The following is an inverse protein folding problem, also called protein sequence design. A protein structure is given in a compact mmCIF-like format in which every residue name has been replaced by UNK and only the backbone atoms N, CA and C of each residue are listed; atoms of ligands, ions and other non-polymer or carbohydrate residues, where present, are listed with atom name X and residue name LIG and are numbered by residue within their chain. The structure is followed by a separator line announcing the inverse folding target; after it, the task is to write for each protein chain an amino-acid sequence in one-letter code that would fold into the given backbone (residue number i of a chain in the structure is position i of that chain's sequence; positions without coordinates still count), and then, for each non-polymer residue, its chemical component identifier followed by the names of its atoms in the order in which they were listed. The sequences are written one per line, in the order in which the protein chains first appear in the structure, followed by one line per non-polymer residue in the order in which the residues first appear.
data_IF_216489567993
#
_entry.id   IF_216489567993
#
_cell.length_a   1.000
_cell.length_b   1.000
_cell.length_c   1.000
_cell.angle_alpha   90.00
_cell.angle_beta   90.00
_cell.angle_gamma   90.00
#
_symmetry.space_group_name_H-M   'P 1'
#
loop_
_entity.id
_entity.type
_entity.pdbx_description
1 polymer ?
#
# COMPACT_ATOMS: atom_id res chain seq x y z
N UNK A 1 54.79 -40.83 -26.45
CA UNK A 1 54.29 -41.15 -24.90
C UNK A 1 52.51 -41.03 -25.19
N UNK A 2 52.05 -42.74 -24.17
CA UNK A 2 50.72 -42.78 -24.43
C UNK A 2 49.88 -42.06 -22.95
N UNK A 3 48.30 -41.72 -23.46
CA UNK A 3 47.45 -41.36 -22.49
C UNK A 3 46.58 -41.01 -22.70
N UNK A 4 45.26 -41.50 -22.07
CA UNK A 4 44.20 -42.63 -22.02
C UNK A 4 42.48 -41.69 -22.03
N UNK A 5 41.98 -42.45 -22.86
CA UNK A 5 40.83 -42.33 -23.45
C UNK A 5 39.88 -42.08 -21.89
N UNK A 6 39.11 -41.70 -21.60
CA UNK A 6 38.08 -41.59 -20.71
C UNK A 6 36.15 -40.79 -21.36
N UNK A 7 35.55 -41.56 -21.85
CA UNK A 7 34.27 -41.74 -22.08
C UNK A 7 33.78 -41.50 -21.34
N UNK A 8 32.79 -40.52 -20.33
CA UNK A 8 31.70 -40.98 -19.40
C UNK A 8 30.34 -40.02 -20.49
N UNK A 9 29.51 -40.99 -20.65
CA UNK A 9 28.10 -41.26 -21.14
C UNK A 9 27.83 -41.26 -19.62
N UNK A 10 26.70 -39.55 -19.80
CA UNK A 10 25.72 -39.64 -18.86
C UNK A 10 24.43 -39.20 -20.01
N UNK A 11 23.40 -40.31 -19.91
CA UNK A 11 22.24 -40.62 -20.18
C UNK A 11 21.54 -39.41 -18.74
N UNK A 12 20.61 -38.73 -19.52
CA UNK A 12 19.23 -38.32 -18.27
C UNK A 12 18.67 -36.93 -18.79
N UNK A 13 17.56 -36.62 -19.10
CA UNK A 13 16.91 -35.53 -18.96
C UNK A 13 17.59 -34.62 -20.34
N UNK A 14 16.14 -34.31 -20.76
CA UNK A 14 15.32 -33.36 -21.58
C UNK A 14 15.14 -31.93 -20.86
N UNK A 15 15.87 -30.64 -20.17
CA UNK A 15 15.11 -29.36 -19.54
C UNK A 15 14.78 -28.80 -20.86
N UNK A 16 13.17 -29.00 -20.23
CA UNK A 16 12.04 -28.25 -21.60
C UNK A 16 13.27 -26.75 -20.85
N UNK A 17 13.45 -25.48 -21.37
CA UNK A 17 13.34 -24.05 -20.89
C UNK A 17 12.07 -23.62 -20.95
N UNK A 18 11.54 -24.17 -20.10
CA UNK A 18 10.54 -23.33 -19.54
C UNK A 18 11.18 -21.95 -19.45
N UNK A 19 10.34 -21.10 -20.11
CA UNK A 19 10.93 -19.35 -20.41
C UNK A 19 10.98 -18.44 -19.05
N UNK A 20 11.87 -17.90 -18.52
CA UNK A 20 11.71 -17.80 -17.21
C UNK A 20 10.97 -16.64 -16.76
N UNK A 21 10.01 -16.87 -16.03
CA UNK A 21 9.05 -16.28 -15.52
C UNK A 21 9.87 -14.73 -15.09
N UNK A 22 9.25 -13.54 -16.39
CA UNK A 22 8.94 -12.58 -16.12
C UNK A 22 8.67 -12.24 -14.72
N UNK A 23 9.91 -11.48 -14.09
CA UNK A 23 9.50 -11.25 -12.35
C UNK A 23 8.75 -10.16 -12.33
N UNK A 24 7.56 -10.98 -11.54
CA UNK A 24 6.55 -10.15 -10.70
C UNK A 24 6.69 -8.91 -10.12
N UNK A 25 5.75 -7.77 -10.18
CA UNK A 25 6.11 -6.75 -9.78
C UNK A 25 6.57 -6.32 -8.40
N UNK A 26 6.35 -7.54 -7.68
CA UNK A 26 6.80 -7.39 -6.29
C UNK A 26 8.24 -7.94 -6.25
N UNK A 27 8.60 -8.69 -7.10
CA UNK A 27 10.11 -8.91 -6.79
C UNK A 27 10.84 -7.94 -7.57
N UNK A 28 10.53 -7.02 -8.47
CA UNK A 28 11.27 -5.70 -8.86
C UNK A 28 11.04 -4.69 -7.60
N UNK A 29 10.16 -4.23 -6.82
CA UNK A 29 9.84 -3.45 -6.10
C UNK A 29 11.01 -4.08 -4.95
N UNK A 30 10.87 -5.43 -4.35
CA UNK A 30 11.60 -5.73 -3.63
C UNK A 30 13.48 -5.47 -4.12
N UNK A 31 13.93 -5.88 -5.23
CA UNK A 31 15.14 -5.65 -5.25
C UNK A 31 15.59 -4.34 -5.61
N UNK A 32 14.29 -2.87 -5.78
CA UNK A 32 14.36 -1.92 -5.64
C UNK A 32 15.05 -1.49 -3.52
N UNK A 33 13.96 -1.83 -3.17
CA UNK A 33 14.46 -1.82 -1.39
C UNK A 33 15.74 -2.41 -0.72
N UNK A 34 15.95 -3.47 -1.40
CA UNK A 34 17.37 -3.74 -1.04
C UNK A 34 18.73 -3.46 -1.54
N UNK A 35 18.39 -3.12 -2.86
CA UNK A 35 19.51 -2.45 -3.79
C UNK A 35 19.84 -0.69 -3.40
N UNK A 36 19.01 -0.38 -2.66
CA UNK A 36 19.03 0.76 -1.86
C UNK A 36 20.51 1.06 -0.95
N UNK A 37 21.33 1.91 -1.27
CA UNK A 37 23.08 1.35 -1.58
C UNK A 37 22.72 2.64 0.45
N UNK A 38 23.31 2.19 1.22
CA UNK A 38 23.31 2.78 2.63
C UNK A 38 23.78 4.10 1.86
N UNK A 39 24.41 4.72 1.21
CA UNK A 39 24.66 6.17 0.94
C UNK A 39 24.05 7.35 1.71
N UNK A 40 25.23 8.48 2.09
CA UNK A 40 24.88 9.57 3.05
C UNK A 40 23.68 10.86 1.64
N UNK A 41 22.74 10.31 1.17
CA UNK A 41 21.78 11.44 0.34
C UNK A 41 21.24 11.86 1.42
N UNK A 42 20.53 13.02 1.05
CA UNK A 42 19.63 13.84 1.79
C UNK A 42 18.23 12.59 1.27
N UNK A 43 17.69 12.10 2.80
CA UNK A 43 16.70 11.14 2.89
C UNK A 43 15.37 11.78 1.70
N UNK A 44 15.14 12.94 1.55
CA UNK A 44 14.32 13.28 0.54
C UNK A 44 14.92 13.13 -1.21
N UNK A 45 16.08 13.00 -1.20
CA UNK A 45 16.37 12.71 -2.95
C UNK A 45 16.39 10.65 -3.11
N UNK A 46 16.40 10.13 -1.87
CA UNK A 46 16.41 8.58 -1.77
C UNK A 46 14.70 8.68 -2.09
N UNK A 47 14.16 9.09 -1.26
CA UNK A 47 12.36 8.76 -2.04
C UNK A 47 12.41 9.45 -2.88
N UNK A 48 12.73 10.54 -3.58
CA UNK A 48 12.29 11.26 -4.71
C UNK A 48 12.81 9.92 -5.97
N UNK A 49 14.18 9.77 -6.05
CA UNK A 49 14.74 8.83 -6.76
C UNK A 49 13.63 7.22 -6.60
N UNK A 50 13.28 6.77 -5.39
CA UNK A 50 12.32 5.64 -5.61
C UNK A 50 10.79 5.68 -6.16
N UNK A 51 10.70 6.73 -5.64
CA UNK A 51 8.95 6.85 -6.47
C UNK A 51 9.46 7.20 -7.55
N UNK A 52 10.17 7.76 -8.01
CA UNK A 52 10.34 7.62 -10.04
C UNK A 52 10.85 6.58 -10.51
N UNK A 53 11.26 5.41 -9.85
CA UNK A 53 11.64 4.41 -10.39
C UNK A 53 10.38 3.22 -10.35
N UNK A 54 9.57 3.21 -9.29
CA UNK A 54 8.20 2.81 -9.09
C UNK A 54 7.16 3.76 -9.74
N UNK A 55 6.97 4.39 -10.14
CA UNK A 55 6.34 5.23 -11.17
C UNK A 55 6.63 4.59 -12.56
N UNK A 56 7.85 4.67 -13.15
CA UNK A 56 8.06 3.91 -14.41
C UNK A 56 7.87 2.21 -14.78
N UNK A 57 7.81 1.75 -13.59
CA UNK A 57 7.27 0.01 -13.35
C UNK A 57 5.76 0.36 -13.44
N UNK A 58 5.22 1.46 -13.05
CA UNK A 58 3.35 1.53 -12.77
C UNK A 58 3.35 1.98 -14.32
N UNK A 59 3.84 2.43 -14.94
CA UNK A 59 3.32 2.73 -16.43
C UNK A 59 3.68 1.69 -17.41
N UNK A 60 4.94 0.84 -17.11
CA UNK A 60 5.16 -0.62 -17.98
C UNK A 60 3.91 -1.39 -17.33
N UNK A 61 3.05 -1.40 -16.43
CA UNK A 61 2.39 -2.32 -16.04
C UNK A 61 0.65 -1.48 -15.85
N UNK A 62 0.70 -0.59 -16.72
CA UNK A 62 -0.66 -0.07 -16.46
C UNK A 62 -1.09 0.70 -15.16
N UNK A 63 -0.40 0.69 -14.12
CA UNK A 63 -1.17 1.10 -12.65
C UNK A 63 -1.06 2.01 -12.76
N UNK A 64 -2.53 2.65 -12.10
CA UNK A 64 -2.92 4.54 -11.92
C UNK A 64 -2.34 4.66 -9.97
N UNK A 65 -1.11 5.40 -10.15
CA UNK A 65 -0.62 6.05 -9.02
C UNK A 65 -0.91 7.24 -8.70
N UNK A 66 -1.73 7.67 -9.15
CA UNK A 66 -2.44 9.40 -9.09
C UNK A 66 -4.09 8.66 -9.08
N UNK A 67 -5.23 9.07 -8.52
CA UNK A 67 -6.51 8.84 -8.56
C UNK A 67 -6.89 10.32 -7.60
N UNK A 68 -8.30 10.40 -8.17
CA UNK A 68 -8.93 12.23 -8.00
C UNK A 68 -10.30 11.54 -8.56
N UNK A 69 -10.96 10.97 -8.19
CA UNK A 69 -12.27 10.07 -8.66
C UNK A 69 -13.38 10.66 -7.86
N UNK A 70 -14.46 11.17 -8.93
CA UNK A 70 -16.06 11.68 -8.41
C UNK A 70 -16.26 10.68 -7.29
N UNK A 71 -17.27 11.06 -6.58
CA UNK A 71 -18.06 10.18 -5.49
C UNK A 71 -18.68 9.15 -5.80
N UNK A 72 -18.31 7.67 -5.48
CA UNK A 72 -19.08 6.39 -6.18
C UNK A 72 -20.09 5.97 -4.98
N UNK A 73 -20.39 4.99 -5.41
CA UNK A 73 -21.24 4.23 -4.47
C UNK A 73 -20.48 3.58 -3.79
N UNK A 74 -19.34 3.33 -3.29
CA UNK A 74 -18.47 3.18 -2.04
C UNK A 74 -17.16 4.12 -2.83
N UNK A 75 -16.33 4.84 -2.16
CA UNK A 75 -15.66 6.01 -2.13
C UNK A 75 -14.63 5.60 -0.71
N UNK A 76 -13.50 5.75 -1.46
CA UNK A 76 -11.95 4.96 -0.80
C UNK A 76 -11.20 6.10 -0.88
N UNK A 77 -10.87 6.95 0.34
CA UNK A 77 -9.99 7.73 0.50
C UNK A 77 -8.37 6.94 1.35
N UNK A 78 -7.52 7.31 0.35
CA UNK A 78 -6.03 6.62 0.57
C UNK A 78 -4.97 7.14 1.01
N UNK A 79 -4.06 6.86 2.01
CA UNK A 79 -3.23 7.67 2.11
C UNK A 79 -1.88 6.32 1.68
N UNK A 80 -1.03 7.04 0.93
CA UNK A 80 0.29 5.81 0.58
C UNK A 80 1.48 5.33 1.20
N UNK A 81 2.15 4.98 1.30
CA UNK A 81 3.35 4.91 1.92
C UNK A 81 4.61 5.72 1.98
N UNK A 82 5.27 6.01 2.67
CA UNK A 82 6.74 6.81 2.18
C UNK A 82 7.56 6.37 1.03
N UNK A 83 7.86 6.84 0.01
CA UNK A 83 8.91 7.36 -1.44
C UNK A 83 7.59 6.24 -2.03
N UNK A 84 6.46 5.72 -1.83
CA UNK A 84 5.69 5.98 -3.31
C UNK A 84 5.36 7.09 -3.76
N UNK A 85 5.12 6.57 -5.34
CA UNK A 85 5.22 7.31 -6.07
C UNK A 85 3.19 8.23 -6.36
N UNK A 86 2.86 8.98 -7.20
CA UNK A 86 1.57 9.85 -6.98
C UNK A 86 0.82 9.92 -5.98
N UNK A 87 -0.18 9.77 -5.90
CA UNK A 87 -1.12 9.98 -4.26
C UNK A 87 -1.80 8.51 -3.58
N UNK A 88 -1.73 7.20 -4.61
CA UNK A 88 -1.91 6.01 -3.93
C UNK A 88 -1.13 5.14 -4.07
N UNK A 89 0.30 5.48 -4.48
CA UNK A 89 1.53 4.06 -4.47
C UNK A 89 1.17 3.24 -5.47
N UNK A 90 2.06 2.40 -5.30
CA UNK A 90 2.08 0.93 -6.47
C UNK A 90 1.77 -0.12 -5.28
N UNK A 91 2.44 -0.37 -4.48
CA UNK A 91 1.93 -1.37 -3.51
C UNK A 91 0.67 -1.70 -3.12
N UNK A 92 0.07 -1.49 -2.13
CA UNK A 92 -1.00 -2.16 -1.14
C UNK A 92 -2.28 -1.40 -2.03
N UNK A 93 -2.03 0.24 -2.66
CA UNK A 93 -3.55 0.86 -2.84
C UNK A 93 -3.94 0.36 -4.12
N UNK A 94 -3.44 0.12 -5.08
CA UNK A 94 -3.97 -0.08 -6.57
C UNK A 94 -4.36 -1.45 -6.47
N UNK A 95 -3.87 -2.71 -6.04
CA UNK A 95 -4.20 -3.80 -5.65
C UNK A 95 -5.75 -4.59 -4.59
N UNK A 96 -4.99 -3.49 -3.51
CA UNK A 96 -6.74 -3.68 -3.16
C UNK A 96 -8.01 -2.74 -3.53
N UNK A 97 -8.07 -1.69 -4.56
CA UNK A 97 -8.99 -1.31 -5.11
C UNK A 97 -9.62 -2.29 -6.19
N UNK A 98 -8.54 -2.49 -6.90
CA UNK A 98 -8.43 -3.60 -8.00
C UNK A 98 -9.47 -4.91 -7.58
N UNK A 99 -9.19 -5.31 -6.43
CA UNK A 99 -9.73 -6.49 -5.72
C UNK A 99 -11.30 -5.95 -5.17
N UNK A 100 -11.34 -4.58 -4.65
CA UNK A 100 -12.45 -4.09 -4.29
C UNK A 100 -13.61 -3.89 -5.33
N UNK A 101 -13.01 -3.65 -6.62
CA UNK A 101 -14.06 -3.13 -7.01
C UNK A 101 -14.61 -4.31 -8.18
N UNK A 102 -13.71 -5.91 -8.58
CA UNK A 102 -14.03 -7.07 -8.43
C UNK A 102 -14.92 -7.38 -7.73
N UNK A 103 -14.77 -7.63 -6.47
CA UNK A 103 -16.08 -8.01 -5.43
C UNK A 103 -17.02 -7.36 -5.43
N UNK A 104 -17.77 -6.07 -6.03
CA UNK A 104 -18.52 -5.19 -5.98
C UNK A 104 -18.98 -5.42 -7.49
N UNK A 105 -19.44 -5.92 -8.06
CA UNK A 105 -19.87 -6.20 -9.59
C UNK A 105 -21.41 -5.42 -9.65
N UNK A 106 -21.23 -4.14 -10.37
CA UNK A 106 -22.37 -2.78 -10.73
C UNK A 106 -22.28 -2.17 -9.92
N UNK A 107 -21.25 -1.84 -8.82
CA UNK A 107 -21.28 -0.66 -7.85
C UNK A 107 -19.78 0.06 -8.30
N UNK A 108 -19.67 1.21 -8.29
CA UNK A 108 -18.79 2.16 -8.76
C UNK A 108 -17.86 2.15 -7.61
N UNK A 109 -16.71 1.90 -7.78
CA UNK A 109 -15.69 2.02 -6.32
C UNK A 109 -15.02 3.70 -6.94
N UNK A 110 -14.97 4.26 -6.09
CA UNK A 110 -14.18 5.32 -6.52
C UNK A 110 -13.19 5.87 -5.82
N UNK A 111 -11.95 6.19 -5.92
CA UNK A 111 -10.94 6.25 -5.42
C UNK A 111 -10.11 7.47 -5.02
N UNK A 112 -9.87 7.72 -4.34
CA UNK A 112 -9.48 9.73 -3.66
C UNK A 112 -7.63 9.42 -3.16
N UNK A 113 -6.53 9.59 -3.46
CA UNK A 113 -5.63 9.92 -2.91
C UNK A 113 -5.31 10.85 -2.19
N UNK A 114 -4.61 10.51 -0.43
CA UNK A 114 -4.26 11.87 -0.72
C UNK A 114 -2.91 12.18 -1.07
N UNK A 115 -2.71 13.86 -1.64
CA UNK A 115 -1.75 14.45 -2.37
C UNK A 115 -1.05 15.04 -0.57
N UNK A 116 0.02 14.04 -0.86
CA UNK A 116 1.36 14.29 0.51
C UNK A 116 2.48 13.90 -0.01
N UNK A 117 3.63 14.56 0.19
CA UNK A 117 5.02 14.07 0.08
C UNK A 117 5.44 13.37 0.33
N UNK A 118 4.44 12.24 1.32
CA UNK A 118 4.84 11.00 1.70
C UNK A 118 6.93 10.53 1.62
N UNK A 119 7.33 11.88 2.46
CA UNK A 119 8.51 11.38 2.41
C UNK A 119 8.82 10.80 3.90
N UNK A 120 9.73 9.71 4.22
CA UNK A 120 10.33 9.27 4.86
C UNK A 120 10.82 10.10 6.20
N UNK A 121 11.24 11.20 6.04
CA UNK A 121 11.26 12.63 6.80
C UNK A 121 10.00 12.46 8.01
N UNK A 122 9.14 12.42 7.41
CA UNK A 122 8.02 12.60 8.01
C UNK A 122 7.12 11.36 9.19
N UNK A 123 7.55 10.11 8.64
CA UNK A 123 7.84 8.94 9.23
C UNK A 123 8.71 9.46 10.59
N UNK A 124 9.46 9.29 10.42
CA UNK A 124 10.67 9.75 11.63
C UNK A 124 10.54 10.57 12.36
N UNK A 125 10.05 11.99 11.99
CA UNK A 125 9.80 12.94 12.72
C UNK A 125 8.70 13.27 13.37
N UNK A 126 7.84 12.45 13.19
CA UNK A 126 6.40 12.00 13.93
C UNK A 126 5.43 13.11 14.23
N UNK A 127 5.70 13.94 12.98
CA UNK A 127 4.70 15.22 12.93
C UNK A 127 3.32 14.81 12.13
N UNK A 128 2.38 15.71 12.65
CA UNK A 128 0.95 15.48 12.43
C UNK A 128 0.52 15.66 11.10
N UNK A 129 1.74 16.29 9.99
CA UNK A 129 1.04 16.92 9.04
C UNK A 129 -0.04 16.51 8.34
N UNK A 130 0.20 15.22 7.92
CA UNK A 130 -0.89 15.07 6.68
C UNK A 130 -2.06 14.26 7.25
N UNK A 131 -2.06 14.38 8.39
CA UNK A 131 -3.02 13.83 9.01
C UNK A 131 -4.45 15.17 9.07
N UNK A 132 -4.35 16.06 9.26
CA UNK A 132 -5.27 17.38 9.07
C UNK A 132 -5.78 17.50 7.42
N UNK A 133 -4.97 17.38 6.69
CA UNK A 133 -5.16 17.07 5.04
C UNK A 133 -5.94 16.03 4.74
N UNK A 134 -5.84 14.67 5.20
CA UNK A 134 -6.63 13.68 5.21
C UNK A 134 -7.86 13.98 6.26
N UNK A 135 -8.05 14.33 7.32
CA UNK A 135 -8.90 14.94 7.81
C UNK A 135 -9.99 15.28 6.98
N UNK A 136 -9.82 16.59 6.32
CA UNK A 136 -9.95 17.70 5.35
C UNK A 136 -10.82 16.78 4.51
N UNK A 137 -10.18 15.88 3.65
CA UNK A 137 -10.74 15.03 2.66
C UNK A 137 -12.06 13.93 3.45
N UNK A 138 -11.73 13.48 3.94
CA UNK A 138 -12.80 12.53 4.84
C UNK A 138 -13.72 13.54 4.83
N UNK A 139 -13.68 14.58 6.20
CA UNK A 139 -14.84 15.60 5.95
C UNK A 139 -15.50 16.02 4.33
N UNK A 140 -15.16 15.85 3.41
CA UNK A 140 -15.35 17.04 2.28
C UNK A 140 -16.06 15.56 1.72
N UNK A 141 -15.49 14.24 1.70
CA UNK A 141 -16.20 12.97 0.91
C UNK A 141 -17.20 12.51 1.94
N UNK A 142 -17.34 12.75 3.30
CA UNK A 142 -18.89 12.35 4.17
C UNK A 142 -19.53 13.57 3.83
N UNK A 143 -19.52 14.84 3.62
CA UNK A 143 -20.47 16.07 3.51
C UNK A 143 -21.31 16.15 2.24
N UNK A 144 -20.14 15.63 0.95
CA UNK A 144 -20.90 15.76 -0.15
C UNK A 144 -21.06 14.53 -0.91
N UNK A 145 -20.67 13.16 -0.59
CA UNK A 145 -20.89 12.09 -1.08
C UNK A 145 -22.25 11.50 -1.02
N UNK A 146 -23.37 11.96 -1.20
CA UNK A 146 -24.20 11.37 -0.42
C UNK A 146 -24.57 10.04 -0.70
N UNK A 147 -25.45 9.12 0.21
CA UNK A 147 -25.59 7.58 -0.96
C UNK A 147 -24.23 7.10 -0.13
N UNK A 148 -23.01 7.68 -0.78
CA UNK A 148 -21.94 6.79 -0.75
C UNK A 148 -21.00 5.90 0.46
N UNK A 149 -21.04 4.82 0.48
CA UNK A 149 -20.06 3.99 1.77
C UNK A 149 -18.87 4.90 1.55
N UNK A 150 -18.22 5.15 2.52
CA UNK A 150 -16.58 5.82 2.90
C UNK A 150 -16.04 4.92 3.60
N UNK A 151 -14.70 4.50 2.50
CA UNK A 151 -13.76 3.84 3.46
C UNK A 151 -12.52 4.25 3.89
N UNK A 152 -12.05 4.47 4.39
CA UNK A 152 -10.65 5.38 4.46
C UNK A 152 -9.69 3.85 4.73
N UNK A 153 -8.55 4.10 4.10
CA UNK A 153 -7.12 3.13 3.69
C UNK A 153 -5.80 4.06 4.04
N UNK A 154 -4.88 3.22 4.88
CA UNK A 154 -3.74 3.83 4.60
C UNK A 154 -2.53 2.53 4.46
N UNK A 155 -1.70 3.25 4.04
CA UNK A 155 -0.17 1.84 3.92
C UNK A 155 1.29 2.43 4.52
N UNK A 156 1.33 1.72 5.78
CA UNK A 156 2.93 1.90 6.25
C UNK A 156 2.55 3.30 7.11
N UNK A 157 3.25 4.62 6.44
CA UNK A 157 2.90 6.32 6.66
C UNK A 157 1.90 6.48 6.58
N UNK A 158 1.28 6.27 5.83
CA UNK A 158 -0.27 6.68 5.20
C UNK A 158 -1.26 5.78 6.40
N UNK A 159 -0.56 4.35 7.08
CA UNK A 159 -1.71 4.03 8.33
C UNK A 159 -1.77 4.71 9.41
N UNK A 160 -0.58 5.64 9.76
CA UNK A 160 -0.03 6.05 10.78
C UNK A 160 -1.02 7.40 10.42
N UNK A 161 -1.09 7.73 9.34
CA UNK A 161 -1.74 8.96 8.81
C UNK A 161 -3.25 9.09 8.82
N UNK A 162 -4.00 7.82 8.80
CA UNK A 162 -5.17 7.41 9.27
C UNK A 162 -5.73 7.66 10.29
N UNK A 163 -4.80 7.22 11.22
CA UNK A 163 -4.68 7.00 13.00
C UNK A 163 -4.77 8.84 13.08
N UNK A 164 -3.98 9.72 12.78
CA UNK A 164 -3.75 10.91 13.18
C UNK A 164 -4.99 12.14 12.50
N UNK A 165 -5.56 11.70 11.56
CA UNK A 165 -6.99 11.89 10.76
C UNK A 165 -7.90 11.21 11.79
N UNK A 166 -8.00 10.20 12.41
CA UNK A 166 -9.04 9.71 12.83
C UNK A 166 -9.32 10.77 14.44
N UNK A 167 -8.39 11.01 14.73
CA UNK A 167 -7.83 11.41 16.34
C UNK A 167 -8.54 13.20 15.98
N UNK A 168 -8.24 13.62 14.53
CA UNK A 168 -8.59 15.16 14.58
C UNK A 168 -10.24 15.25 14.01
N UNK A 169 -10.88 14.41 13.21
CA UNK A 169 -11.83 14.22 13.35
C UNK A 169 -13.30 13.86 14.46
N UNK A 170 -12.84 12.89 15.32
CA UNK A 170 -13.14 12.74 16.26
C UNK A 170 -14.92 11.97 15.75
N UNK A 171 -15.66 11.57 16.43
CA UNK A 171 -17.00 11.06 16.63
C UNK A 171 -17.70 11.42 15.54
N UNK A 172 -18.11 12.50 15.45
CA UNK A 172 -18.89 12.72 14.66
C UNK A 172 -18.54 12.79 13.20
N UNK A 173 -17.52 12.46 12.54
CA UNK A 173 -17.15 12.22 11.38
C UNK A 173 -16.52 10.42 11.17
N UNK A 174 -16.18 10.14 12.41
CA UNK A 174 -15.59 8.99 12.41
C UNK A 174 -16.50 7.91 12.03
N UNK A 175 -17.84 8.06 13.32
CA UNK A 175 -19.18 7.08 12.91
C UNK A 175 -19.82 6.85 11.72
N UNK A 176 -19.17 7.48 10.71
CA UNK A 176 -20.23 7.94 9.52
C UNK A 176 -19.06 7.00 8.75
N UNK A 177 -18.08 6.55 8.98
CA UNK A 177 -17.01 6.27 7.70
C UNK A 177 -17.46 4.24 7.93
N UNK A 178 -17.79 3.73 6.79
CA UNK A 178 -17.92 1.98 6.74
C UNK A 178 -17.10 1.17 7.54
N UNK A 179 -15.99 1.58 6.90
CA UNK A 179 -14.66 0.66 7.47
C UNK A 179 -13.46 1.66 6.86
N UNK A 180 -12.49 0.76 8.13
CA UNK A 180 -10.70 1.65 7.90
C UNK A 180 -10.04 0.31 7.17
N UNK A 181 -9.14 0.28 6.41
CA UNK A 181 -8.22 -0.70 6.78
C UNK A 181 -6.74 -0.30 6.24
N UNK A 182 -6.20 -0.86 6.99
CA UNK A 182 -4.66 -0.51 7.54
C UNK A 182 -3.35 -1.30 6.60
N UNK A 183 -2.83 -1.32 5.93
CA UNK A 183 -1.90 -2.30 6.21
C UNK A 183 -0.47 -1.89 6.29
N UNK A 184 0.22 -2.77 6.80
CA UNK A 184 1.59 -1.85 7.09
C UNK A 184 1.60 -1.55 8.32
N UNK A 185 0.72 -1.45 9.58
CA UNK A 185 0.36 -0.40 10.22
C UNK A 185 1.63 0.07 11.45
N UNK A 186 2.12 1.19 11.18
CA UNK A 186 3.15 1.36 12.31
C UNK A 186 2.67 1.40 13.80
N UNK A 187 1.56 1.84 13.74
CA UNK A 187 0.50 1.64 15.44
C UNK A 187 -0.41 0.81 15.06
N UNK A 188 -0.27 -0.66 14.58
CA UNK A 188 -0.91 -2.28 14.81
C UNK A 188 -1.43 -2.02 16.30
N UNK A 189 -0.99 -1.48 17.39
CA UNK A 189 -1.09 -2.37 18.75
C UNK A 189 -2.19 -1.08 19.08
N UNK A 190 -2.50 0.06 18.66
CA UNK A 190 -3.50 0.90 18.39
C UNK A 190 -4.47 0.58 18.16
N UNK A 191 -5.80 1.13 18.48
CA UNK A 191 -6.73 1.36 18.15
C UNK A 191 -6.62 2.65 17.75
N UNK A 192 -7.92 2.29 16.20
CA UNK A 192 -7.99 4.22 15.54
C UNK A 192 -9.28 4.47 16.09
N UNK A 193 -9.10 5.89 16.59
CA UNK A 193 -9.71 6.87 17.66
C UNK A 193 -11.06 7.12 16.88
N UNK A 194 -12.36 7.30 17.45
CA UNK A 194 -13.39 7.31 17.60
C UNK A 194 -14.36 6.50 16.46
N UNK A 195 -13.96 5.24 16.48
CA UNK A 195 -14.32 3.94 14.83
C UNK A 195 -14.60 3.01 16.06
N UNK A 196 -15.53 1.56 15.80
CA UNK A 196 -15.31 0.68 16.20
C UNK A 196 -14.58 -0.12 15.76
N UNK A 197 -13.67 -0.49 16.85
CA UNK A 197 -12.96 -2.03 15.91
C UNK A 197 -13.13 -3.43 15.29
N UNK A 198 -14.72 -3.28 15.10
CA UNK A 198 -15.64 -3.96 14.01
C UNK A 198 -15.20 -3.88 12.66
N UNK A 199 -15.35 -2.31 12.52
CA UNK A 199 -14.73 -1.43 11.19
C UNK A 199 -13.58 -1.36 10.98
N UNK A 200 -12.40 -1.58 11.85
CA UNK A 200 -11.18 -1.58 11.66
C UNK A 200 -10.49 -2.76 11.07
N UNK A 201 -9.74 -3.02 9.79
CA UNK A 201 -9.03 -4.31 9.78
C UNK A 201 -7.40 -4.12 9.13
N UNK A 202 -6.97 -4.33 10.58
CA UNK A 202 -5.11 -4.21 10.34
C UNK A 202 -4.64 -5.24 10.12
N UNK A 203 -3.74 -5.05 8.59
CA UNK A 203 -3.06 -5.96 8.05
C UNK A 203 -1.66 -5.76 7.95
N UNK A 204 -1.35 -6.83 9.06
CA UNK A 204 0.05 -6.70 9.42
C UNK A 204 1.07 -7.95 9.32
N UNK A 205 2.20 -8.41 8.40
CA UNK A 205 2.90 -9.42 8.28
C UNK A 205 3.44 -9.72 9.38
N UNK A 206 3.36 -11.06 9.85
CA UNK A 206 4.99 -11.66 10.88
C UNK A 206 5.57 -11.10 11.10
N UNK A 207 6.56 -10.52 10.22
CA UNK A 207 7.85 -10.39 10.23
C UNK A 207 8.41 -8.34 9.98
N UNK A 208 7.30 -8.00 9.82
CA UNK A 208 6.48 -7.03 9.88
C UNK A 208 7.65 -5.99 10.57
N UNK A 209 8.87 -5.44 10.64
CA UNK A 209 9.36 -4.72 11.73
C UNK A 209 8.51 -3.59 11.71
N UNK A 210 8.03 -2.72 10.77
CA UNK A 210 7.29 -1.68 11.04
C UNK A 210 6.05 -2.08 12.02
N UNK A 211 5.04 -2.91 11.50
CA UNK A 211 4.00 -3.02 12.72
C UNK A 211 4.65 -3.58 13.87
N UNK A 212 5.69 -3.63 13.91
CA UNK A 212 6.11 -3.97 16.08
C UNK A 212 7.22 -2.49 15.79
N UNK A 213 6.66 -1.23 15.22
CA UNK A 213 7.29 -0.31 16.17
C UNK A 213 8.78 0.57 15.14
N UNK A 214 9.39 -0.27 14.55
CA UNK A 214 10.81 -0.01 13.98
C UNK A 214 10.53 0.11 12.87
N UNK A 215 11.69 0.60 12.02
CA UNK A 215 12.14 1.35 10.88
C UNK A 215 12.49 0.75 9.81
N UNK A 216 12.54 -0.60 10.05
CA UNK A 216 13.23 -1.53 8.95
C UNK A 216 12.46 -1.94 7.81
N UNK A 217 12.77 -1.65 6.79
CA UNK A 217 11.85 -1.83 5.62
C UNK A 217 12.30 -3.79 5.02
N UNK A 218 11.44 -4.18 5.01
CA UNK A 218 11.71 -5.42 4.81
C UNK A 218 10.79 -6.13 3.82
N UNK A 219 11.01 -7.41 2.82
CA UNK A 219 9.57 -7.94 2.10
C UNK A 219 8.62 -8.41 2.56
N UNK A 220 8.43 -8.16 3.75
CA UNK A 220 7.10 -8.47 4.85
C UNK A 220 6.56 -7.31 4.68
N UNK A 221 7.05 -6.05 4.56
CA UNK A 221 6.54 -5.02 4.50
C UNK A 221 6.07 -4.48 3.18
N UNK A 222 7.06 -4.86 2.00
CA UNK A 222 6.30 -4.35 0.59
C UNK A 222 5.37 -5.62 0.13
N UNK A 223 4.62 -6.55 0.89
CA UNK A 223 3.94 -7.48 0.37
C UNK A 223 2.70 -7.10 0.34
N UNK A 224 2.51 -6.33 0.91
CA UNK A 224 0.61 -5.98 1.18
C UNK A 224 -0.38 -6.39 -0.02
N UNK A 225 0.29 -6.56 -1.22
CA UNK A 225 -0.95 -7.03 -2.20
C UNK A 225 -1.16 -8.22 -2.13
N UNK A 226 -0.70 -9.22 -2.04
CA UNK A 226 -0.99 -10.42 -1.70
C UNK A 226 -2.21 -10.65 -0.53
N UNK A 227 -2.60 -9.63 -0.16
CA UNK A 227 -3.80 -9.22 1.34
C UNK A 227 -5.06 -8.19 0.65
N UNK A 228 -4.70 -8.05 -0.63
CA UNK A 228 -5.88 -6.96 -1.46
C UNK A 228 -6.94 -7.56 -1.26
N UNK A 229 -7.33 -9.15 -1.20
CA UNK A 229 -8.56 -9.68 -1.45
C UNK A 229 -9.34 -10.05 -0.01
N UNK A 230 -8.26 -10.09 0.83
CA UNK A 230 -8.86 -10.05 2.31
C UNK A 230 -9.05 -8.61 2.71
N UNK A 231 -8.46 -7.55 2.45
CA UNK A 231 -8.85 -6.09 2.82
C UNK A 231 -10.15 -5.89 1.81
N UNK A 232 -10.46 -6.24 0.80
CA UNK A 232 -11.44 -6.17 -0.42
C UNK A 232 -12.84 -6.53 0.45
N UNK A 233 -12.73 -7.85 1.11
CA UNK A 233 -13.69 -9.11 1.49
C UNK A 233 -14.40 -8.16 3.09
N UNK A 234 -12.68 -7.85 3.79
CA UNK A 234 -13.80 -6.89 4.44
C UNK A 234 -14.35 -6.04 4.34
N UNK A 235 -14.30 -5.20 3.91
CA UNK A 235 -15.19 -3.67 3.64
C UNK A 235 -16.11 -4.21 2.61
N UNK A 236 -16.35 -5.12 2.05
CA UNK A 236 -17.79 -5.71 1.49
C UNK A 236 -18.40 -6.06 2.44
N UNK A 237 -18.16 -6.95 3.67
CA UNK A 237 -19.12 -7.12 4.76
C UNK A 237 -19.54 -6.06 5.76
N UNK A 238 -19.26 -4.51 5.54
CA UNK A 238 -19.52 -3.44 6.31
C UNK A 238 -19.93 -2.44 5.57
N UNK A 239 -20.41 -2.71 3.61
CA UNK A 239 -21.37 -1.78 3.96
C UNK A 239 -22.82 -1.62 3.09
#
# INVERSE_FOLDING_TARGET
MRALMMMLTVTGATLVTADAPMPTLINKLADFFLDLPQFDYPVAGVCALGASRQQQMADASHIQTTRSDSCGDVTVIFARGSCEPGNVGISAGPPFFEALQATLPGRRVAINGLKYPADFKEFLAAQKGSGDELAAMIRAAVDNCRGSRIVVGGYSLGARIVHDAAEALGQSYMSKISSVVLFGDPYAKSAVSSISPSRVLVLCHSDDDICKGGQLISMSHLTYSQQAQTAANFVVSRL
#
